data_IF_611907269389
#
_entry.id   IF_611907269389
#
_cell.length_a   1.000
_cell.length_b   1.000
_cell.length_c   1.000
_cell.angle_alpha   90.00
_cell.angle_beta   90.00
_cell.angle_gamma   90.00
#
_symmetry.space_group_name_H-M   'P 1'
#
loop_
_entity.id
_entity.type
_entity.pdbx_description
1 polymer ?
#
# COMPACT_ATOMS: atom_id res chain seq x y z
N UNK A 1 -39.42 13.74 23.68
CA UNK A 1 -38.10 13.77 23.71
C UNK A 1 -38.18 12.75 22.13
N UNK A 2 -37.18 13.52 21.47
CA UNK A 2 -36.74 13.18 20.36
C UNK A 2 -35.71 12.20 19.87
N UNK A 3 -35.83 11.67 18.66
CA UNK A 3 -35.29 10.48 18.17
C UNK A 3 -33.88 10.61 17.85
N UNK A 4 -33.24 9.93 18.78
CA UNK A 4 -31.69 9.39 18.53
C UNK A 4 -30.82 8.43 18.79
N UNK A 5 -31.41 7.47 18.38
CA UNK A 5 -31.15 5.73 19.01
C UNK A 5 -30.57 4.62 17.89
N UNK A 6 -30.75 5.51 16.78
CA UNK A 6 -30.00 4.09 15.86
C UNK A 6 -28.96 4.91 14.87
N UNK A 7 -27.43 4.21 15.29
CA UNK A 7 -26.39 4.86 14.75
C UNK A 7 -27.18 4.41 12.81
N UNK A 8 -26.24 5.28 12.16
CA UNK A 8 -26.39 5.99 10.58
C UNK A 8 -25.19 4.87 10.32
N UNK A 9 -25.78 3.93 9.44
CA UNK A 9 -24.66 2.89 8.87
C UNK A 9 -24.07 3.75 7.29
N UNK A 10 -22.80 4.60 7.62
CA UNK A 10 -22.52 5.07 6.76
C UNK A 10 -21.58 4.19 5.46
N UNK A 11 -21.49 2.66 6.15
CA UNK A 11 -20.79 1.60 4.89
C UNK A 11 -21.87 1.84 4.06
N UNK A 12 -23.38 1.56 3.99
CA UNK A 12 -24.72 1.02 3.46
C UNK A 12 -24.61 2.97 2.34
N UNK A 13 -23.73 3.60 2.69
CA UNK A 13 -23.74 4.80 1.75
C UNK A 13 -22.36 4.60 1.05
N UNK A 14 -22.48 4.78 -0.68
CA UNK A 14 -21.14 4.53 -1.43
C UNK A 14 -20.41 6.10 -2.09
N UNK A 15 -20.71 7.08 -1.00
CA UNK A 15 -20.42 8.51 -1.57
C UNK A 15 -19.24 8.61 -0.40
N UNK A 16 -19.23 7.78 1.38
CA UNK A 16 -18.52 8.41 1.90
C UNK A 16 -17.46 7.44 2.56
N UNK A 17 -17.19 6.15 1.93
CA UNK A 17 -16.02 5.26 1.94
C UNK A 17 -15.53 4.87 1.06
N UNK A 18 -15.18 5.94 -0.18
CA UNK A 18 -14.52 5.93 -1.68
C UNK A 18 -13.05 5.49 -1.61
N UNK A 19 -12.47 6.04 0.32
CA UNK A 19 -11.12 5.82 0.17
C UNK A 19 -10.89 5.32 1.29
N UNK A 20 -11.73 3.79 1.09
CA UNK A 20 -11.50 2.85 2.24
C UNK A 20 -11.93 1.36 1.38
N UNK A 21 -10.78 0.92 1.79
CA UNK A 21 -11.04 -0.61 1.10
C UNK A 21 -11.74 -1.10 1.62
N UNK A 22 -12.02 -1.36 2.54
CA UNK A 22 -13.26 -2.18 3.67
C UNK A 22 -14.18 -0.80 4.78
N UNK A 23 -14.92 -0.73 4.39
CA UNK A 23 -15.82 0.14 5.47
C UNK A 23 -16.55 -0.99 6.87
N UNK A 24 -16.32 -0.05 7.91
CA UNK A 24 -16.44 -0.83 9.38
C UNK A 24 -17.39 0.32 9.81
N UNK A 25 -18.98 -0.20 9.91
CA UNK A 25 -19.80 0.70 10.81
C UNK A 25 -19.19 0.52 11.93
N UNK A 26 -19.58 1.89 12.92
CA UNK A 26 -19.08 2.04 14.62
C UNK A 26 -20.11 2.77 14.85
N UNK A 27 -20.36 2.85 15.92
CA UNK A 27 -21.35 3.76 17.15
C UNK A 27 -20.33 5.31 16.63
N UNK A 28 -21.91 6.09 16.01
CA UNK A 28 -21.64 7.25 16.04
C UNK A 28 -20.56 7.90 14.78
N UNK A 29 -20.03 7.12 14.03
CA UNK A 29 -19.33 6.91 12.94
C UNK A 29 -18.42 5.64 12.31
N UNK A 30 -18.06 5.75 11.26
CA UNK A 30 -17.21 4.24 10.17
C UNK A 30 -15.95 4.49 10.48
N UNK A 31 -15.06 3.21 10.29
CA UNK A 31 -13.67 3.32 10.30
C UNK A 31 -13.50 2.41 9.27
N UNK A 32 -11.95 2.44 8.44
CA UNK A 32 -11.40 1.69 7.74
C UNK A 32 -10.76 0.47 8.03
N UNK A 33 -10.70 -0.74 6.83
CA UNK A 33 -9.91 -1.11 6.98
C UNK A 33 -9.20 -1.37 6.08
N UNK A 34 -7.78 -1.82 6.06
CA UNK A 34 -7.01 -1.48 4.86
C UNK A 34 -5.91 -2.60 4.62
N UNK A 35 -5.73 -2.68 3.05
CA UNK A 35 -4.97 -4.13 2.38
C UNK A 35 -4.03 -3.61 3.01
N UNK A 36 -2.80 -5.28 2.88
CA UNK A 36 -1.31 -4.78 2.67
C UNK A 36 -0.84 -4.24 1.72
N UNK A 37 0.06 -3.43 2.55
CA UNK A 37 0.52 -1.97 1.60
C UNK A 37 0.28 -0.88 1.88
N UNK A 38 -0.86 -0.82 2.90
CA UNK A 38 -1.81 0.60 3.40
C UNK A 38 -1.73 0.38 4.63
N UNK A 39 -1.34 2.05 5.03
CA UNK A 39 -1.87 2.31 6.76
C UNK A 39 -2.88 2.60 6.36
N UNK A 40 -3.79 3.14 7.67
CA UNK A 40 -5.07 3.85 8.30
C UNK A 40 -4.28 5.28 8.33
N UNK A 41 -5.20 5.98 7.69
CA UNK A 41 -5.06 7.67 8.70
C UNK A 41 -5.40 7.74 9.79
N UNK A 42 -3.95 8.07 10.89
CA UNK A 42 -4.32 7.84 12.27
C UNK A 42 -4.92 9.19 12.38
N UNK A 43 -5.23 10.50 11.51
CA UNK A 43 -6.70 11.49 12.35
C UNK A 43 -7.45 11.25 12.29
N UNK A 44 -7.75 10.61 11.30
CA UNK A 44 -9.19 10.21 10.51
C UNK A 44 -9.85 9.16 10.30
N UNK A 45 -8.73 7.77 10.36
CA UNK A 45 -9.55 6.46 10.70
C UNK A 45 -10.78 6.44 9.18
N UNK A 46 -10.76 6.94 8.48
CA UNK A 46 -11.45 6.79 6.95
C UNK A 46 -11.11 6.75 5.92
N UNK A 47 -9.63 6.57 5.84
CA UNK A 47 -8.77 6.17 4.86
C UNK A 47 -7.68 5.30 4.86
N UNK A 48 -7.15 5.00 3.91
CA UNK A 48 -5.89 4.11 3.64
C UNK A 48 -5.36 4.96 2.94
N UNK A 49 -3.81 4.99 3.31
CA UNK A 49 -2.83 5.69 2.68
C UNK A 49 -1.83 4.62 2.51
N UNK A 50 -1.22 4.78 1.30
CA UNK A 50 -0.05 3.63 0.83
C UNK A 50 1.05 3.85 1.40
N UNK A 51 1.71 2.60 1.68
CA UNK A 51 3.06 2.79 2.56
C UNK A 51 4.10 2.83 2.03
N UNK A 52 5.01 4.02 1.61
CA UNK A 52 5.98 4.29 1.05
C UNK A 52 7.35 3.50 1.49
N UNK A 53 7.34 2.01 1.25
CA UNK A 53 8.48 1.09 1.59
C UNK A 53 10.12 2.14 1.48
N UNK A 54 10.06 2.54 0.44
CA UNK A 54 10.82 3.14 -0.28
C UNK A 54 12.02 4.84 1.02
N UNK A 55 10.89 5.10 1.99
CA UNK A 55 11.28 5.66 2.90
C UNK A 55 11.75 5.03 3.96
N UNK A 56 11.29 3.70 3.93
CA UNK A 56 11.62 2.91 4.84
C UNK A 56 12.93 2.56 5.50
N UNK A 57 13.77 1.75 5.90
CA UNK A 57 15.29 1.08 5.65
C UNK A 57 15.26 0.00 4.76
N UNK A 58 16.76 -0.29 4.19
CA UNK A 58 17.03 -1.15 3.04
C UNK A 58 17.22 -2.17 3.82
N UNK A 59 16.40 -3.33 3.75
CA UNK A 59 16.54 -4.75 4.27
C UNK A 59 15.73 -5.24 5.63
N UNK A 60 14.63 -4.05 5.57
CA UNK A 60 13.45 -4.17 6.64
C UNK A 60 12.14 -3.86 5.99
N UNK A 61 12.03 -2.59 5.62
CA UNK A 61 10.71 -1.89 4.99
C UNK A 61 11.29 -2.23 3.24
N UNK A 62 12.20 -2.62 2.54
CA UNK A 62 12.25 -3.25 0.71
C UNK A 62 13.58 -3.92 1.08
N UNK A 63 13.65 -4.31 -0.49
CA UNK A 63 14.90 -5.71 -0.54
C UNK A 63 16.14 -5.04 -0.69
N UNK A 64 17.07 -5.92 0.08
CA UNK A 64 18.29 -5.34 0.36
C UNK A 64 19.53 -4.90 -1.09
N UNK A 65 18.80 -6.24 -2.24
CA UNK A 65 19.23 -6.21 -3.31
C UNK A 65 18.47 -5.37 -4.54
N UNK A 66 17.59 -4.56 -3.72
CA UNK A 66 16.91 -3.29 -4.53
C UNK A 66 18.12 -2.19 -4.94
N UNK A 67 18.60 -1.77 -6.07
CA UNK A 67 19.31 -0.65 -6.89
C UNK A 67 18.72 0.63 -6.21
N UNK A 68 17.32 0.85 -6.78
CA UNK A 68 16.87 1.73 -6.18
C UNK A 68 15.34 1.49 -6.64
N UNK A 69 14.97 1.92 -5.59
CA UNK A 69 13.39 1.82 -4.89
C UNK A 69 12.44 2.32 -5.42
N UNK A 70 11.05 1.94 -5.88
CA UNK A 70 10.18 2.71 -6.76
C UNK A 70 8.85 2.32 -6.05
N UNK A 71 8.32 3.62 -5.25
CA UNK A 71 7.36 3.25 -4.67
C UNK A 71 6.07 2.96 -5.95
N UNK A 72 5.36 2.29 -5.38
CA UNK A 72 3.53 1.98 -5.90
C UNK A 72 2.55 1.80 -5.33
N UNK A 73 1.33 2.00 -5.78
CA UNK A 73 0.41 1.87 -5.10
C UNK A 73 0.41 0.30 -4.21
N UNK A 74 0.40 0.42 -3.27
CA UNK A 74 -0.07 -0.88 -2.30
C UNK A 74 1.47 -1.81 -2.39
N UNK A 75 2.28 -1.73 -2.95
CA UNK A 75 4.01 -2.09 -2.83
C UNK A 75 4.62 -1.20 -3.30
N UNK A 76 5.83 -1.99 -3.81
CA UNK A 76 7.21 -1.32 -3.71
C UNK A 76 7.45 -2.04 -5.09
N UNK A 77 8.50 -1.17 -6.37
CA UNK A 77 9.21 -2.06 -7.17
C UNK A 77 11.14 -1.56 -6.91
N UNK A 78 11.71 -1.91 -8.05
CA UNK A 78 12.90 -2.42 -8.01
C UNK A 78 13.46 -1.52 -9.47
N UNK A 79 14.15 -0.45 -9.26
CA UNK A 79 14.83 -0.59 -10.95
C UNK A 79 16.16 -0.73 -10.81
N UNK A 80 17.04 -1.34 -11.75
CA UNK A 80 18.24 -2.06 -11.65
C UNK A 80 18.89 -1.19 -12.55
N UNK A 81 20.06 -0.89 -11.82
CA UNK A 81 21.32 -0.74 -12.27
C UNK A 81 21.87 -1.88 -13.53
N UNK A 82 22.57 -0.83 -14.97
CA UNK A 82 22.99 -2.04 -16.10
C UNK A 82 23.72 -3.13 -15.42
N UNK A 83 23.36 -4.06 -16.59
CA UNK A 83 23.63 -5.57 -16.32
C UNK A 83 22.92 -6.40 -15.30
N UNK A 84 22.07 -5.62 -14.72
CA UNK A 84 20.96 -6.87 -14.00
C UNK A 84 19.32 -6.22 -14.18
N UNK A 85 18.73 -7.06 -14.02
CA UNK A 85 17.39 -7.22 -14.82
C UNK A 85 16.50 -7.25 -13.24
N UNK A 86 15.28 -6.98 -13.24
CA UNK A 86 14.01 -6.92 -12.27
C UNK A 86 13.89 -8.82 -12.23
N UNK A 87 14.04 -9.60 -10.87
CA UNK A 87 13.62 -10.52 -10.58
C UNK A 87 12.10 -10.58 -11.05
N UNK A 88 11.49 -11.64 -11.96
CA UNK A 88 10.27 -11.66 -11.98
C UNK A 88 9.19 -12.41 -11.35
N UNK A 89 9.85 -13.21 -10.32
CA UNK A 89 9.46 -13.90 -9.45
C UNK A 89 8.82 -12.80 -8.33
N UNK A 90 9.95 -11.98 -8.29
CA UNK A 90 9.80 -10.93 -6.86
C UNK A 90 9.21 -9.76 -7.35
N UNK A 91 9.65 -9.19 -8.22
CA UNK A 91 9.49 -7.80 -8.70
C UNK A 91 10.52 -6.55 -7.62
N UNK A 92 11.30 -7.39 -7.10
CA UNK A 92 11.56 -6.21 -5.27
C UNK A 92 12.92 -6.67 -5.30
N UNK A 93 13.25 -7.49 -5.88
CA UNK A 93 15.86 -7.88 -6.10
C UNK A 93 15.85 -7.67 -8.15
N UNK A 94 17.20 -7.60 -7.77
CA UNK A 94 17.94 -7.19 -9.02
C UNK A 94 18.79 -8.13 -9.16
N UNK A 95 18.14 -9.48 -9.85
CA UNK A 95 19.07 -10.32 -10.26
C UNK A 95 20.75 -10.15 -11.28
N UNK A 96 21.15 -10.48 -11.37
CA UNK A 96 22.52 -9.91 -12.58
C UNK A 96 22.51 -11.69 -13.42
N UNK A 97 21.87 -11.39 -14.19
CA UNK A 97 22.28 -12.16 -15.97
C UNK A 97 21.93 -11.58 -17.07
N UNK A 98 22.36 -10.11 -16.95
CA UNK A 98 22.55 -9.93 -18.65
C UNK A 98 23.43 -10.59 -19.37
N UNK A 99 23.31 -11.97 -19.44
CA UNK A 99 24.10 -12.57 -20.63
C UNK A 99 24.37 -11.72 -22.09
N UNK A 100 25.58 -11.01 -22.05
CA UNK A 100 26.33 -10.63 -22.70
C UNK A 100 26.75 -11.43 -24.31
N UNK A 101 24.98 -11.07 -25.18
CA UNK A 101 25.69 -11.70 -26.74
C UNK A 101 26.39 -10.72 -27.45
N UNK A 102 27.40 -10.79 -27.23
CA UNK A 102 29.03 -9.83 -27.91
C UNK A 102 27.89 -10.17 -29.30
N UNK A 103 27.36 -9.25 -30.39
CA UNK A 103 26.99 -9.13 -31.78
C UNK A 103 28.90 -8.68 -32.17
#
# INVERSE_FOLDING_TARGET
MLIDFLDIDECEDNTHHKDCHSCVNTEGSYTCECRNGFELDPSTKQKCNDNNECEGKIGEDYEQDCHRCVNTIGSYTCECNQYYEIDPDTNKTCIGEKAFISF
#
